data_IF_101445250338
#
_entry.id   IF_101445250338
#
_cell.length_a   1.000
_cell.length_b   1.000
_cell.length_c   1.000
_cell.angle_alpha   90.00
_cell.angle_beta   90.00
_cell.angle_gamma   90.00
#
_symmetry.space_group_name_H-M   'P 1'
#
loop_
_entity.id
_entity.type
_entity.pdbx_description
1 polymer ?
#
# COMPACT_ATOMS: atom_id res chain seq x y z
N UNK A 1 36.69 14.78 56.21
CA UNK A 1 35.93 15.27 55.35
C UNK A 1 35.59 15.05 54.05
N UNK A 2 34.49 14.31 53.34
CA UNK A 2 34.71 13.76 51.94
C UNK A 2 33.74 12.60 51.22
N UNK A 3 32.70 12.29 52.11
CA UNK A 3 31.84 10.80 51.74
C UNK A 3 30.20 11.28 51.41
N UNK A 4 29.71 12.46 52.05
CA UNK A 4 28.43 12.75 51.49
C UNK A 4 27.88 13.21 49.98
N UNK A 5 29.01 13.85 49.34
CA UNK A 5 28.33 14.85 48.34
C UNK A 5 28.50 13.90 46.83
N UNK A 6 28.92 12.43 47.28
CA UNK A 6 29.14 11.53 46.01
C UNK A 6 27.72 11.09 45.85
N UNK A 7 27.15 10.63 47.26
CA UNK A 7 25.72 9.83 46.90
C UNK A 7 24.54 11.36 46.05
N UNK A 8 24.61 12.55 46.31
CA UNK A 8 23.37 13.13 45.66
C UNK A 8 23.74 13.46 44.13
N UNK A 9 25.12 13.69 43.62
CA UNK A 9 25.33 13.50 42.32
C UNK A 9 24.80 12.10 41.27
N UNK A 10 24.93 10.78 41.74
CA UNK A 10 24.79 9.76 41.60
C UNK A 10 23.21 9.54 41.17
N UNK A 11 22.66 10.40 42.22
CA UNK A 11 20.98 10.33 42.28
C UNK A 11 20.87 11.56 40.78
N UNK A 12 21.09 12.57 40.69
CA UNK A 12 20.60 13.64 40.06
C UNK A 12 21.18 12.57 38.77
N UNK A 13 21.91 12.16 38.76
CA UNK A 13 22.06 11.67 37.24
C UNK A 13 21.26 10.68 36.54
N UNK A 14 20.78 9.63 37.30
CA UNK A 14 19.64 8.80 37.63
C UNK A 14 18.61 9.01 37.13
N UNK A 15 18.14 10.29 37.41
CA UNK A 15 17.10 10.94 37.25
C UNK A 15 16.98 11.80 36.00
N UNK A 16 17.82 12.27 35.29
CA UNK A 16 18.16 12.63 34.58
C UNK A 16 17.68 11.81 33.01
N UNK A 17 18.50 10.58 33.65
CA UNK A 17 18.39 9.48 32.68
C UNK A 17 17.00 9.14 32.36
N UNK A 18 16.50 8.82 33.45
CA UNK A 18 15.05 8.34 33.17
C UNK A 18 13.89 9.45 32.92
N UNK A 19 13.96 10.69 33.03
CA UNK A 19 13.81 11.39 32.56
C UNK A 19 13.90 11.78 30.42
N UNK A 20 14.80 11.47 30.42
CA UNK A 20 15.50 11.02 28.70
C UNK A 20 14.83 10.06 27.99
N UNK A 21 14.43 9.06 28.38
CA UNK A 21 13.89 7.88 28.52
C UNK A 21 12.58 7.87 28.12
N UNK A 22 11.58 8.80 29.20
CA UNK A 22 10.47 8.51 29.30
C UNK A 22 10.39 9.74 28.01
N UNK A 23 10.68 10.81 27.99
CA UNK A 23 10.96 11.80 26.71
C UNK A 23 11.29 11.03 25.33
N UNK A 24 11.99 10.67 25.57
CA UNK A 24 12.08 9.95 23.79
C UNK A 24 11.10 8.66 23.85
N UNK A 25 10.55 7.64 24.46
CA UNK A 25 9.88 6.82 24.78
C UNK A 25 8.31 7.11 23.77
N UNK A 26 7.72 8.56 24.80
CA UNK A 26 7.02 9.64 24.37
C UNK A 26 6.88 10.01 22.62
N UNK A 27 7.96 10.36 22.17
CA UNK A 27 8.11 10.72 21.06
C UNK A 27 8.16 9.94 20.10
N UNK A 28 8.45 8.52 20.31
CA UNK A 28 8.53 7.94 19.52
C UNK A 28 7.46 6.85 19.29
N UNK A 29 6.20 7.07 20.79
CA UNK A 29 5.03 6.69 20.59
C UNK A 29 3.85 7.51 19.60
N UNK A 30 4.67 8.94 19.87
CA UNK A 30 3.69 10.06 18.84
C UNK A 30 3.69 9.91 17.30
N UNK A 31 4.90 9.64 16.81
CA UNK A 31 5.17 9.43 15.18
C UNK A 31 4.90 7.99 14.99
N UNK A 32 4.21 6.87 15.64
CA UNK A 32 3.75 5.66 15.36
C UNK A 32 2.11 6.16 14.68
N UNK A 33 1.45 7.27 14.95
CA UNK A 33 -0.34 8.53 14.12
C UNK A 33 0.42 8.03 13.01
N UNK A 34 0.70 7.32 11.65
CA UNK A 34 0.22 7.02 10.62
C UNK A 34 -1.03 7.16 10.16
N UNK A 35 -1.76 8.28 10.45
CA UNK A 35 -3.47 8.34 9.83
C UNK A 35 -3.48 7.12 8.88
N UNK A 36 -4.51 6.34 8.86
CA UNK A 36 -4.78 5.65 7.87
C UNK A 36 -6.11 6.14 8.00
N UNK A 37 -5.96 7.23 6.98
CA UNK A 37 -6.56 8.42 6.42
C UNK A 37 -7.42 7.55 5.13
N UNK A 38 -8.41 6.61 5.15
CA UNK A 38 -9.18 5.92 3.79
C UNK A 38 -9.42 6.76 3.36
N UNK A 39 -9.47 6.83 1.98
CA UNK A 39 -9.34 7.70 0.90
C UNK A 39 -10.59 7.25 0.56
N UNK A 40 -11.28 8.53 0.11
CA UNK A 40 -12.72 8.63 -0.38
C UNK A 40 -12.84 7.88 -1.81
N UNK A 41 -14.15 7.76 -2.28
CA UNK A 41 -14.17 7.51 -3.78
C UNK A 41 -14.16 8.54 -4.48
N UNK A 42 -14.49 9.79 -4.12
CA UNK A 42 -14.00 10.84 -4.93
C UNK A 42 -12.60 10.89 -5.08
N UNK A 43 -11.37 11.25 -3.95
CA UNK A 43 -9.71 11.37 -4.28
C UNK A 43 -9.30 9.67 -4.78
N UNK A 44 -9.94 8.61 -4.88
CA UNK A 44 -9.27 7.79 -5.56
C UNK A 44 -9.60 7.72 -7.18
N UNK A 45 -10.60 8.48 -7.31
CA UNK A 45 -11.38 8.78 -9.32
C UNK A 45 -10.33 9.75 -9.55
N UNK A 46 -10.40 10.99 -9.06
CA UNK A 46 -8.97 12.07 -8.78
C UNK A 46 -7.52 11.52 -8.96
N UNK A 47 -7.37 10.45 -8.30
CA UNK A 47 -5.64 10.01 -8.84
C UNK A 47 -5.99 9.81 -9.91
N UNK A 48 -7.14 8.08 -9.94
CA UNK A 48 -7.05 7.91 -11.57
C UNK A 48 -7.20 8.95 -12.64
N UNK A 49 -8.08 9.87 -12.47
CA UNK A 49 -7.92 10.92 -13.23
C UNK A 49 -6.67 11.61 -14.20
N UNK A 50 -5.97 11.96 -13.07
CA UNK A 50 -4.69 12.88 -12.94
C UNK A 50 -3.58 11.46 -13.37
N UNK A 51 -3.57 10.36 -13.26
CA UNK A 51 -2.72 9.46 -13.89
C UNK A 51 -1.23 9.75 -12.25
N UNK A 52 -1.39 10.07 -10.89
CA UNK A 52 -1.17 10.75 -10.19
C UNK A 52 -0.08 9.19 -9.61
N UNK A 53 0.81 8.85 -10.32
CA UNK A 53 1.59 7.37 -9.95
C UNK A 53 2.82 8.00 -8.77
N UNK A 54 2.79 8.95 -8.27
CA UNK A 54 3.74 9.94 -7.21
C UNK A 54 3.51 8.72 -6.02
N UNK A 55 4.94 8.55 -5.70
CA UNK A 55 5.04 7.53 -4.06
C UNK A 55 4.10 7.96 -3.18
N UNK A 56 3.44 9.25 -2.72
CA UNK A 56 2.70 9.69 -1.67
C UNK A 56 0.94 9.17 -2.38
N UNK A 57 0.80 9.21 -3.18
CA UNK A 57 -0.20 8.76 -4.09
C UNK A 57 -0.35 7.02 -4.23
N UNK A 58 0.58 6.61 -4.16
CA UNK A 58 0.58 5.40 -4.04
C UNK A 58 0.84 4.69 -3.19
N UNK A 59 1.14 5.00 -1.81
CA UNK A 59 1.18 4.66 -1.02
C UNK A 59 0.02 4.89 0.16
N UNK A 60 -0.66 5.70 -0.50
CA UNK A 60 -1.78 6.33 0.28
C UNK A 60 -3.34 5.36 -0.83
N UNK A 61 -2.88 4.77 -1.27
CA UNK A 61 -4.10 3.99 -2.59
C UNK A 61 -3.78 2.76 -2.30
N UNK A 62 -2.68 2.16 -1.72
CA UNK A 62 -1.97 1.21 -1.56
C UNK A 62 -2.73 0.30 -0.26
N UNK A 63 -2.60 1.29 0.70
CA UNK A 63 -3.33 1.05 2.00
C UNK A 63 -5.37 0.77 2.10
N UNK A 64 -5.66 1.07 0.76
CA UNK A 64 -6.88 0.49 0.53
C UNK A 64 -7.31 -0.49 0.40
N UNK A 65 -8.19 -1.59 0.29
CA UNK A 65 -8.76 -2.64 0.14
C UNK A 65 -9.89 -2.66 -0.85
N UNK A 66 -10.16 -3.22 -2.26
CA UNK A 66 -11.36 -3.15 -3.04
C UNK A 66 -12.33 -3.94 -2.00
N UNK A 67 -13.38 -3.57 -1.92
CA UNK A 67 -14.11 -3.95 -1.88
C UNK A 67 -15.54 -4.74 -2.47
N UNK A 68 -16.15 -5.68 -2.70
CA UNK A 68 -16.67 -6.17 -3.28
C UNK A 68 -18.38 -5.82 -3.23
N UNK A 69 -18.82 -5.33 -1.93
CA UNK A 69 -20.14 -4.32 -1.94
C UNK A 69 -20.02 -2.82 -2.65
N UNK A 70 -18.59 -2.44 -2.88
CA UNK A 70 -18.42 -1.21 -4.00
C UNK A 70 -17.37 -1.78 -5.06
N UNK A 71 -18.27 -2.29 -6.29
CA UNK A 71 -17.42 -2.34 -7.27
C UNK A 71 -16.76 -1.74 -8.00
N UNK A 72 -17.50 -0.39 -8.26
CA UNK A 72 -17.03 0.92 -8.55
C UNK A 72 -15.91 1.33 -8.09
N UNK A 73 -16.01 1.64 -7.11
CA UNK A 73 -14.63 1.94 -6.29
C UNK A 73 -13.40 0.93 -6.25
N UNK A 74 -14.15 -0.05 -5.96
CA UNK A 74 -12.69 -1.37 -6.09
C UNK A 74 -12.37 -1.48 -7.50
N UNK A 75 -13.46 -1.19 -8.82
CA UNK A 75 -12.71 -1.02 -9.89
C UNK A 75 -11.64 0.65 -10.64
N UNK A 76 -12.13 1.27 -10.41
CA UNK A 76 -11.32 2.55 -10.24
C UNK A 76 -10.05 2.32 -9.34
N UNK A 77 -9.89 2.39 -7.96
CA UNK A 77 -8.36 1.32 -7.40
C UNK A 77 -7.61 0.83 -8.58
N UNK A 78 -8.18 -0.55 -8.55
CA UNK A 78 -7.28 -1.64 -9.01
C UNK A 78 -6.71 -1.16 -10.26
N UNK A 79 -7.84 -0.52 -11.34
CA UNK A 79 -7.46 -0.02 -12.45
C UNK A 79 -6.11 0.99 -12.31
N UNK A 80 -6.10 2.06 -11.25
CA UNK A 80 -5.44 3.29 -11.09
C UNK A 80 -4.07 3.01 -10.63
N UNK A 81 -3.91 1.66 -9.38
CA UNK A 81 -3.03 0.82 -9.26
C UNK A 81 -2.02 -0.29 -10.65
N UNK A 82 -2.91 -0.55 -11.53
CA UNK A 82 -2.33 -1.74 -12.09
C UNK A 82 -1.13 -0.33 -13.19
N UNK A 83 -2.06 0.56 -13.38
CA UNK A 83 -1.48 1.34 -14.17
C UNK A 83 0.21 1.98 -13.99
N UNK A 84 0.44 2.31 -12.46
CA UNK A 84 1.27 2.80 -11.76
C UNK A 84 2.40 1.85 -11.89
N UNK A 85 1.69 0.69 -11.31
CA UNK A 85 3.01 -0.55 -11.46
C UNK A 85 3.46 -0.84 -12.65
N UNK A 86 3.08 -0.56 -13.70
CA UNK A 86 2.77 -0.90 -14.72
C UNK A 86 4.13 0.07 -15.19
N UNK A 87 3.64 1.77 -15.48
CA UNK A 87 4.77 2.80 -15.52
C UNK A 87 5.86 3.07 -14.25
N UNK A 88 5.45 1.85 -13.12
CA UNK A 88 6.74 2.13 -12.20
C UNK A 88 7.57 0.60 -12.64
N UNK A 89 7.62 -0.09 -13.95
CA UNK A 89 7.83 -1.17 -14.13
C UNK A 89 7.90 -1.87 -12.93
N UNK A 90 6.78 -2.09 -12.28
CA UNK A 90 6.77 -3.00 -11.28
C UNK A 90 5.89 -4.07 -11.41
N UNK A 91 5.83 -5.09 -12.68
CA UNK A 91 5.28 -5.70 -13.76
C UNK A 91 4.25 -6.78 -12.88
N UNK A 92 5.65 -7.34 -12.25
CA UNK A 92 4.52 -8.43 -11.06
C UNK A 92 3.34 -8.03 -10.19
N UNK A 93 3.45 -6.70 -10.16
CA UNK A 93 2.23 -6.19 -8.90
C UNK A 93 1.00 -5.75 -10.18
N UNK A 94 1.55 -5.18 -11.33
CA UNK A 94 0.64 -4.74 -11.98
C UNK A 94 -0.20 -5.77 -12.38
N UNK A 95 0.47 -7.12 -12.89
CA UNK A 95 -0.76 -8.26 -13.29
C UNK A 95 -1.48 -8.68 -11.72
N UNK A 96 -0.68 -8.25 -10.85
CA UNK A 96 -1.85 -8.63 -9.71
C UNK A 96 -3.01 -8.08 -9.52
N UNK A 97 -2.75 -6.68 -9.78
CA UNK A 97 -4.14 -5.90 -9.97
C UNK A 97 -5.04 -5.82 -11.19
N UNK A 98 -4.37 -6.10 -12.23
CA UNK A 98 -5.11 -6.46 -13.33
C UNK A 98 -5.82 -7.97 -13.30
N UNK A 99 -5.36 -8.40 -11.95
CA UNK A 99 -5.93 -10.24 -12.39
C UNK A 99 -7.17 -10.06 -11.14
N UNK A 100 -7.05 -9.52 -10.08
CA UNK A 100 -8.17 -8.56 -9.13
C UNK A 100 -9.29 -7.62 -9.90
N UNK A 101 -8.72 -6.76 -11.01
CA UNK A 101 -9.52 -6.03 -11.67
C UNK A 101 -10.61 -6.81 -12.94
N UNK A 102 -10.11 -7.84 -13.38
CA UNK A 102 -10.77 -8.95 -14.35
C UNK A 102 -11.88 -9.22 -13.29
N UNK A 103 -11.11 -9.80 -12.34
CA UNK A 103 -12.27 -10.71 -11.56
C UNK A 103 -13.40 -9.76 -11.00
N UNK A 104 -13.17 -8.47 -10.48
CA UNK A 104 -14.02 -7.58 -10.45
C UNK A 104 -14.97 -7.34 -11.40
N UNK A 105 -15.12 -7.01 -12.87
CA UNK A 105 -16.50 -6.75 -14.13
C UNK A 105 -16.29 -8.43 -14.36
N UNK A 106 -16.05 -9.52 -13.74
CA UNK A 106 -16.50 -10.81 -14.41
C UNK A 106 -17.62 -10.45 -13.02
N UNK A 107 -17.14 -9.89 -11.65
CA UNK A 107 -18.91 -9.71 -10.88
C UNK A 107 -20.01 -8.62 -11.47
N UNK A 108 -19.58 -8.15 -12.36
CA UNK A 108 -20.57 -7.19 -13.16
C UNK A 108 -21.15 -7.65 -14.31
N UNK A 109 -20.55 -9.10 -14.41
CA UNK A 109 -21.10 -9.33 -16.11
C UNK A 109 -20.41 -8.84 -17.25
N UNK A 110 -19.12 -8.07 -16.79
CA UNK A 110 -18.89 -7.00 -18.10
C UNK A 110 -17.68 -8.34 -19.29
N UNK A 111 -18.09 -8.56 -19.66
CA UNK A 111 -17.44 -9.70 -20.07
C UNK A 111 -16.21 -9.08 -21.63
N UNK A 112 -16.70 -7.85 -22.07
CA UNK A 112 -15.88 -7.01 -22.87
C UNK A 112 -14.59 -5.87 -21.97
N UNK A 113 -15.21 -5.75 -20.43
CA UNK A 113 -13.57 -5.28 -19.59
C UNK A 113 -13.19 -5.99 -19.10
N UNK A 114 -13.24 -7.82 -19.15
CA UNK A 114 -12.66 -8.89 -18.89
C UNK A 114 -11.55 -8.91 -19.86
N UNK A 115 -12.15 -9.10 -20.71
CA UNK A 115 -10.87 -9.38 -21.98
C UNK A 115 -10.25 -8.48 -22.36
N UNK A 116 -10.47 -7.02 -22.51
CA UNK A 116 -9.46 -5.71 -22.42
C UNK A 116 -8.57 -5.85 -21.32
N UNK A 117 -8.93 -6.40 -20.26
CA UNK A 117 -8.12 -6.69 -18.76
C UNK A 117 -7.23 -7.85 -19.11
N UNK A 118 -7.56 -8.93 -19.60
CA UNK A 118 -6.36 -9.69 -19.97
C UNK A 118 -5.65 -9.75 -21.34
N UNK A 119 -5.99 -8.92 -21.85
CA UNK A 119 -4.86 -8.31 -23.16
C UNK A 119 -3.82 -7.19 -22.41
N UNK A 120 -4.28 -6.81 -21.43
CA UNK A 120 -3.59 -5.77 -20.55
C UNK A 120 -2.44 -6.49 -19.47
N UNK A 121 -2.80 -7.76 -19.16
CA UNK A 121 -2.55 -9.11 -18.51
C UNK A 121 -1.10 -9.33 -19.68
N UNK A 122 -1.64 -10.15 -20.91
CA UNK A 122 -0.75 -10.53 -21.31
C UNK A 122 0.35 -9.45 -22.24
N UNK A 123 0.43 -7.95 -22.47
CA UNK A 123 1.22 -6.78 -22.92
C UNK A 123 1.90 -6.60 -21.50
N UNK A 124 1.64 -6.49 -20.04
CA UNK A 124 2.43 -6.84 -19.16
C UNK A 124 3.54 -7.63 -18.87
N UNK A 125 2.86 -8.95 -19.67
CA UNK A 125 3.82 -10.18 -19.45
C UNK A 125 4.82 -9.92 -20.74
N UNK A 126 4.69 -9.32 -21.55
CA UNK A 126 5.68 -9.47 -22.92
C UNK A 126 6.88 -8.09 -22.34
N UNK A 127 6.08 -6.79 -21.89
CA UNK A 127 6.97 -6.13 -21.16
C UNK A 127 7.98 -6.45 -20.35
N UNK A 128 7.72 -7.54 -19.41
CA UNK A 128 8.39 -8.09 -18.18
C UNK A 128 9.38 -9.12 -19.33
N UNK A 129 9.19 -9.60 -20.23
CA UNK A 129 10.22 -10.42 -21.14
C UNK A 129 11.22 -9.70 -21.55
N UNK A 130 10.77 -8.47 -21.98
CA UNK A 130 11.81 -7.83 -22.88
C UNK A 130 12.35 -6.72 -22.30
N UNK A 131 12.15 -6.48 -20.82
CA UNK A 131 12.67 -5.23 -19.88
C UNK A 131 12.79 -5.96 -18.59
N UNK A 132 13.34 -7.02 -18.10
CA UNK A 132 13.58 -7.18 -16.88
C UNK A 132 13.85 -6.49 -16.00
N UNK A 133 13.74 -6.11 -15.10
CA UNK A 133 14.29 -5.22 -13.99
C UNK A 133 14.82 -6.55 -12.96
N UNK A 134 15.91 -5.99 -12.59
CA UNK A 134 16.58 -6.95 -11.05
C UNK A 134 15.10 -7.20 -10.08
N UNK A 135 15.32 -8.38 -9.62
CA UNK A 135 14.42 -8.81 -8.62
C UNK A 135 14.00 -8.11 -7.41
N UNK A 136 12.97 -7.36 -7.72
CA UNK A 136 12.39 -6.00 -6.81
C UNK A 136 12.40 -7.34 -5.49
N UNK A 137 12.25 -6.94 -4.58
CA UNK A 137 11.60 -7.76 -2.82
C UNK A 137 10.49 -8.09 -3.17
N UNK A 138 9.62 -8.79 -3.38
CA UNK A 138 8.21 -9.13 -3.12
C UNK A 138 7.25 -8.18 -2.41
N UNK A 139 6.71 -7.25 -2.67
CA UNK A 139 5.48 -6.40 -1.83
C UNK A 139 4.58 -7.73 -1.27
N UNK A 140 3.83 -7.59 -0.52
CA UNK A 140 2.75 -8.65 -0.15
C UNK A 140 1.67 -8.31 -1.37
N UNK A 141 1.70 -10.09 -1.87
CA UNK A 141 0.35 -10.33 -3.10
C UNK A 141 -0.41 -9.56 -2.95
N UNK A 142 -1.48 -9.92 -4.19
CA UNK A 142 -3.00 -9.43 -4.17
C UNK A 142 -3.78 -9.64 -3.20
N UNK A 143 -4.65 -8.86 -2.42
CA UNK A 143 -4.91 -9.42 -1.23
C UNK A 143 -6.15 -10.85 -0.75
N UNK A 144 -5.14 -11.75 -0.02
CA UNK A 144 -5.21 -12.96 -0.06
C UNK A 144 -6.57 -13.77 0.19
N UNK A 145 -7.00 -11.96 1.13
CA UNK A 145 -8.12 -12.60 1.16
C UNK A 145 -9.72 -12.25 0.54
N UNK A 146 -9.36 -11.44 -0.09
CA UNK A 146 -10.41 -11.13 -1.72
C UNK A 146 -10.24 -11.94 -2.64
N UNK A 147 -8.93 -12.55 -2.82
CA UNK A 147 -9.02 -13.85 -4.30
C UNK A 147 -9.35 -14.92 -3.33
N UNK A 148 -9.26 -15.34 -1.92
CA UNK A 148 -9.93 -16.30 -1.49
C UNK A 148 -11.74 -16.19 -1.59
N UNK A 149 -12.40 -15.24 -1.41
CA UNK A 149 -13.61 -14.53 -1.55
C UNK A 149 -13.82 -14.31 -2.97
N UNK A 150 -12.78 -14.62 -3.49
CA UNK A 150 -13.24 -14.74 -5.12
C UNK A 150 -13.46 -16.06 -5.63
N UNK A 151 -12.90 -16.48 -5.09
CA UNK A 151 -12.98 -17.84 -5.39
C UNK A 151 -14.10 -19.02 -4.79
N UNK A 152 -14.86 -18.13 -4.16
CA UNK A 152 -15.95 -18.87 -3.84
C UNK A 152 -17.03 -18.63 -4.00
N UNK A 153 -16.86 -18.02 -5.33
CA UNK A 153 -18.20 -17.87 -6.39
C UNK A 153 -17.76 -18.67 -7.56
#
# INVERSE_FOLDING_TARGET
MGKQTKKASILFILAVCVLALIVGGVLLLTSRKKSSATLTRVQIANLAYKEDCGDKAMSAAGKQVPSKSDLETGITLLSYRANCYRLHHEYQQAINEYTQLASFFRLKNDTAMVELTDNAIADVKEAMRTKPRAPIPAKPDADPQLERELKRL
#
